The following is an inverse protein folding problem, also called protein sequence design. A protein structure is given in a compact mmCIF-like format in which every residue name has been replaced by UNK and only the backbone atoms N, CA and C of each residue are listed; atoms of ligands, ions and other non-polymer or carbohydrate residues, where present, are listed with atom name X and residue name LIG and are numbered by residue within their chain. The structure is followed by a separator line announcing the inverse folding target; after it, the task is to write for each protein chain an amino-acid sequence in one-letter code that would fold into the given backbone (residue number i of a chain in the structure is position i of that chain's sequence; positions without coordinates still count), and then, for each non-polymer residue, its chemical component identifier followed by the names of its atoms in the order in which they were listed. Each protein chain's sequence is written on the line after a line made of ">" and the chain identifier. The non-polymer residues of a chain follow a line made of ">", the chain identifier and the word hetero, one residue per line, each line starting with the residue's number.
data_IF_318807650531
#
_entry.id   IF_318807650531
#
_cell.length_a   1.000
_cell.length_b   1.000
_cell.length_c   1.000
_cell.angle_alpha   90.00
_cell.angle_beta   90.00
_cell.angle_gamma   90.00
#
_symmetry.space_group_name_H-M   'P 1'
#
loop_
_entity.id
_entity.type
_entity.pdbx_description
1 polymer ?
#
# COMPACT_ATOMS: atom_id res chain seq x y z
N UNK A 1 -9.52 -12.31 20.78
CA UNK A 1 -9.83 -10.97 21.13
C UNK A 1 -9.60 -10.11 19.76
N UNK A 2 -10.81 -9.48 19.52
CA UNK A 2 -10.78 -9.33 18.45
C UNK A 2 -10.55 -7.40 18.34
N UNK A 3 -10.12 -7.15 17.92
CA UNK A 3 -9.68 -5.33 17.21
C UNK A 3 -10.72 -4.77 16.94
N UNK A 4 -11.49 -4.01 17.23
CA UNK A 4 -12.23 -2.92 16.07
C UNK A 4 -11.79 -2.55 15.21
N UNK A 5 -11.61 -2.50 13.73
CA UNK A 5 -10.67 -1.75 12.65
C UNK A 5 -9.40 -1.63 12.95
N UNK A 6 -9.11 -2.89 13.12
CA UNK A 6 -7.97 -3.11 12.94
C UNK A 6 -7.29 -3.20 11.81
N UNK A 7 -5.95 -2.65 11.54
CA UNK A 7 -4.79 -2.55 10.34
C UNK A 7 -4.95 -4.19 9.56
N UNK A 8 -5.55 -3.70 8.09
CA UNK A 8 -5.46 -4.66 7.38
C UNK A 8 -4.44 -4.70 6.23
N UNK A 9 -3.82 -5.54 5.73
CA UNK A 9 -2.74 -5.31 4.81
C UNK A 9 -3.89 -5.95 3.40
N UNK A 10 -3.47 -5.95 2.25
CA UNK A 10 -3.92 -5.74 1.20
C UNK A 10 -3.59 -7.11 0.60
N UNK A 11 -1.99 -6.86 0.13
CA UNK A 11 -1.20 -7.95 -0.09
C UNK A 11 0.35 -8.46 0.66
N UNK A 12 0.50 -9.22 0.78
CA UNK A 12 1.79 -9.71 1.36
C UNK A 12 2.10 -10.63 0.47
N UNK A 13 3.50 -10.09 -0.48
CA UNK A 13 4.11 -10.99 -1.02
C UNK A 13 5.23 -11.57 -0.17
N UNK A 14 5.16 -13.05 0.35
CA UNK A 14 5.99 -13.78 1.43
C UNK A 14 6.62 -12.17 2.30
N UNK A 15 7.84 -12.27 2.30
CA UNK A 15 8.93 -11.31 3.04
C UNK A 15 9.14 -10.27 1.84
N UNK A 16 8.62 -10.16 0.92
CA UNK A 16 9.81 -9.44 0.21
C UNK A 16 8.85 -8.04 -0.43
N UNK A 17 7.76 -7.95 -0.50
CA UNK A 17 7.11 -6.69 -0.64
C UNK A 17 5.81 -6.58 -0.07
N UNK A 18 4.98 -5.42 0.04
CA UNK A 18 3.54 -5.12 0.42
C UNK A 18 3.06 -4.65 -0.97
N UNK A 19 1.81 -4.83 -1.15
CA UNK A 19 0.91 -4.09 -2.27
C UNK A 19 -0.18 -3.41 -1.65
N UNK A 20 -0.44 -2.02 -1.55
CA UNK A 20 -1.95 -1.96 -1.21
C UNK A 20 -2.81 -1.70 -2.31
N UNK A 21 -3.80 -1.95 -2.24
CA UNK A 21 -4.66 -1.01 -3.79
C UNK A 21 -5.46 -0.42 -3.38
N UNK A 22 -5.61 0.88 -4.11
CA UNK A 22 -6.80 1.67 -3.82
C UNK A 22 -7.55 2.01 -5.38
N UNK A 23 -8.47 2.92 -5.36
CA UNK A 23 -9.11 3.68 -6.54
C UNK A 23 -9.66 4.78 -6.05
N UNK A 24 -8.93 5.78 -6.02
CA UNK A 24 -9.21 7.16 -5.51
C UNK A 24 -8.98 7.77 -6.85
N UNK A 25 -10.07 9.03 -6.41
CA UNK A 25 -9.73 10.54 -7.17
C UNK A 25 -8.83 11.04 -7.21
N UNK A 26 -7.90 10.94 -6.43
CA UNK A 26 -6.34 12.00 -5.83
C UNK A 26 -5.72 11.06 -4.95
N UNK A 27 -4.32 11.47 -5.29
CA UNK A 27 -3.18 10.34 -4.01
C UNK A 27 -3.09 11.53 -3.01
N UNK A 28 -3.12 11.07 -1.94
CA UNK A 28 -3.36 11.75 -0.81
C UNK A 28 -1.64 11.78 -0.17
N UNK A 29 -1.26 12.71 0.29
CA UNK A 29 0.10 12.38 1.83
C UNK A 29 -0.71 11.08 3.12
N UNK A 30 -1.76 11.03 3.24
CA UNK A 30 -2.13 10.20 4.03
C UNK A 30 -2.46 8.51 3.93
N UNK A 31 -2.88 8.38 2.10
CA UNK A 31 -2.27 7.36 1.11
C UNK A 31 -0.87 6.64 0.85
N UNK A 32 -0.30 7.87 1.00
CA UNK A 32 1.33 7.50 1.07
C UNK A 32 2.09 6.92 2.73
N UNK A 33 1.68 7.39 3.63
CA UNK A 33 1.90 7.49 5.32
C UNK A 33 1.50 5.86 4.93
N UNK A 34 0.05 5.52 4.44
CA UNK A 34 -0.64 4.37 4.77
C UNK A 34 0.80 3.36 4.35
N UNK A 35 1.01 3.35 2.78
CA UNK A 35 2.13 2.25 2.60
C UNK A 35 3.66 2.34 3.48
N UNK A 36 3.91 3.54 3.74
CA UNK A 36 5.28 3.79 4.77
C UNK A 36 4.41 2.61 5.84
N UNK A 37 3.34 2.74 6.66
CA UNK A 37 3.22 2.02 7.91
C UNK A 37 2.99 0.65 7.73
N UNK A 38 2.59 0.36 6.27
CA UNK A 38 2.25 -1.23 6.54
C UNK A 38 3.90 -1.63 6.42
N UNK A 39 4.92 -1.00 5.61
CA UNK A 39 6.40 -1.39 5.29
C UNK A 39 6.82 -1.65 6.91
N UNK A 40 6.59 -0.97 7.52
CA UNK A 40 6.82 -0.42 9.05
C UNK A 40 6.71 -1.86 10.24
N UNK A 41 5.41 -1.92 9.57
CA UNK A 41 4.69 -2.66 10.44
C UNK A 41 5.09 -4.56 9.84
N UNK A 42 5.57 -4.68 8.80
CA UNK A 42 5.46 -5.73 7.75
C UNK A 42 6.36 -6.62 8.06
N UNK A 43 7.63 -5.55 7.57
CA UNK A 43 9.20 -5.45 7.60
C UNK A 43 9.57 -5.87 6.26
N UNK A 44 9.03 -5.63 5.19
CA UNK A 44 9.59 -5.64 3.84
C UNK A 44 10.51 -4.72 3.30
N UNK A 45 11.10 -4.63 2.62
CA UNK A 45 12.24 -3.27 1.81
C UNK A 45 11.24 -2.68 0.73
N UNK A 46 10.48 -3.23 0.16
CA UNK A 46 9.72 -2.56 -0.81
C UNK A 46 8.17 -2.69 -0.95
N UNK A 47 7.71 -1.66 -0.90
CA UNK A 47 6.06 -1.80 -1.06
C UNK A 47 5.33 -0.91 -2.08
N UNK A 48 4.41 -1.46 -2.66
CA UNK A 48 3.36 -1.17 -4.39
C UNK A 48 2.43 -0.51 -3.76
N UNK A 49 1.77 0.57 -4.02
CA UNK A 49 0.51 1.04 -3.76
C UNK A 49 -0.05 1.44 -5.68
N UNK A 50 -1.24 0.90 -5.74
CA UNK A 50 -1.83 0.42 -7.04
C UNK A 50 -2.64 1.23 -7.04
N UNK A 51 -2.82 2.80 -7.71
CA UNK A 51 -4.09 3.04 -7.98
C UNK A 51 -4.36 2.82 -9.33
N UNK A 52 -6.04 1.82 -9.01
CA UNK A 52 -7.03 1.93 -10.31
C UNK A 52 -7.81 2.80 -10.70
N UNK A 53 -7.89 4.07 -10.43
CA UNK A 53 -8.35 5.15 -10.98
C UNK A 53 -7.89 6.01 -11.94
N UNK A 54 -7.35 4.91 -13.06
CA UNK A 54 -6.53 5.89 -13.91
C UNK A 54 -6.71 4.62 -14.84
N UNK A 55 -6.67 5.20 -16.29
CA UNK A 55 -6.91 4.02 -17.79
C UNK A 55 -5.73 3.59 -17.96
N UNK A 56 -4.45 3.47 -17.55
CA UNK A 56 -3.48 2.50 -17.38
C UNK A 56 -2.59 2.65 -15.68
N UNK A 57 -2.41 0.91 -15.66
CA UNK A 57 -2.30 0.42 -14.24
C UNK A 57 -0.96 1.31 -13.85
N UNK A 58 -0.31 1.67 -15.15
CA UNK A 58 1.27 1.75 -14.90
C UNK A 58 1.08 3.08 -14.16
N UNK A 59 0.63 3.75 -14.68
CA UNK A 59 0.61 5.61 -14.28
C UNK A 59 -0.04 5.72 -12.94
N UNK A 60 -0.90 4.34 -12.17
CA UNK A 60 -1.58 4.70 -10.81
C UNK A 60 -0.23 3.94 -9.79
N UNK A 61 1.03 3.30 -10.35
CA UNK A 61 2.12 3.04 -9.65
C UNK A 61 2.85 3.64 -9.05
N UNK A 62 2.60 3.34 -7.60
CA UNK A 62 3.98 4.11 -6.26
C UNK A 62 4.73 3.41 -6.04
N UNK A 63 5.78 3.45 -6.01
CA UNK A 63 7.23 2.14 -5.67
C UNK A 63 7.91 3.14 -4.57
N UNK A 64 7.78 2.66 -3.04
CA UNK A 64 8.54 2.89 -1.90
C UNK A 64 9.56 1.65 -1.66
N UNK A 65 10.82 2.27 -1.25
CA UNK A 65 11.97 1.13 -0.95
C UNK A 65 12.52 2.02 0.22
N UNK A 66 12.82 1.21 1.76
CA UNK A 66 12.97 0.94 3.06
C UNK A 66 14.51 1.00 2.98
#
# INVERSE_FOLDING_TARGET
>A
MTVPNAYRLDLAVEKRAVIEGKAAAEVTPVSEAQLLTSLRLTGPRAGLALDFNVPLLKDGIVRRVN
#
